data_IF_251031166080
#
_entry.id   IF_251031166080
#
_cell.length_a   1.000
_cell.length_b   1.000
_cell.length_c   1.000
_cell.angle_alpha   90.00
_cell.angle_beta   90.00
_cell.angle_gamma   90.00
#
_symmetry.space_group_name_H-M   'P 1'
#
loop_
_entity.id
_entity.type
_entity.pdbx_description
1 polymer ?
#
# COMPACT_ATOMS: atom_id res chain seq x y z
N UNK A 1 0.75 21.36 -10.89
CA UNK A 1 0.24 22.12 -9.57
C UNK A 1 0.64 21.15 -8.12
N UNK A 2 1.49 21.57 -7.40
CA UNK A 2 1.43 20.73 -6.50
C UNK A 2 0.80 21.08 -5.39
N UNK A 3 -0.34 20.39 -5.24
CA UNK A 3 -1.34 19.93 -3.87
C UNK A 3 -0.89 19.22 -2.33
N UNK A 4 -0.21 20.18 -1.82
CA UNK A 4 0.71 19.74 -0.29
C UNK A 4 -0.01 19.23 0.38
N UNK A 5 -1.35 19.23 0.01
CA UNK A 5 -1.99 18.14 1.35
C UNK A 5 -2.41 16.91 0.44
N UNK A 6 -2.29 16.31 -0.47
CA UNK A 6 -2.12 15.25 -0.94
C UNK A 6 -1.37 14.03 -0.40
N UNK A 7 -0.53 14.34 -0.06
CA UNK A 7 0.62 13.54 0.91
C UNK A 7 -0.39 13.27 2.27
N UNK A 8 -0.77 14.01 2.70
CA UNK A 8 -1.48 13.71 4.17
C UNK A 8 -2.57 13.28 3.91
N UNK A 9 -4.03 13.46 2.93
CA UNK A 9 -5.03 13.08 2.19
C UNK A 9 -4.96 11.70 1.99
N UNK A 10 -3.73 10.92 1.15
CA UNK A 10 -3.52 9.38 0.65
C UNK A 10 -3.13 8.84 2.31
N UNK A 11 -2.63 9.18 2.99
CA UNK A 11 -2.13 8.04 4.27
C UNK A 11 -3.85 8.20 5.31
N UNK A 12 -4.17 9.38 5.15
CA UNK A 12 -5.27 9.21 6.63
C UNK A 12 -6.32 8.54 5.93
N UNK A 13 -6.73 8.48 4.34
CA UNK A 13 -7.79 7.19 3.89
C UNK A 13 -7.24 5.91 3.76
N UNK A 14 -5.87 6.13 3.60
CA UNK A 14 -5.15 4.27 3.78
C UNK A 14 -5.50 3.76 4.91
N UNK A 15 -4.95 4.48 6.35
CA UNK A 15 -5.14 4.34 7.78
C UNK A 15 -6.90 4.10 7.23
N UNK A 16 -7.88 4.73 7.13
CA UNK A 16 -9.37 4.34 7.07
C UNK A 16 -9.64 2.83 6.66
N UNK A 17 -9.14 2.66 5.14
CA UNK A 17 -9.25 1.52 4.77
C UNK A 17 -8.54 0.49 5.06
N UNK A 18 -7.56 0.27 5.85
CA UNK A 18 -6.56 -0.15 6.93
C UNK A 18 -7.59 -1.21 8.03
N UNK A 19 -8.70 -0.03 8.64
CA UNK A 19 -9.17 -0.30 9.52
C UNK A 19 -10.61 -1.22 8.74
N UNK A 20 -11.09 -0.76 7.62
CA UNK A 20 -12.13 -1.45 7.23
C UNK A 20 -11.89 -2.25 6.70
N UNK A 21 -10.34 -3.12 6.21
CA UNK A 21 -9.90 -3.98 6.02
C UNK A 21 -10.55 -5.50 7.17
N UNK A 22 -10.84 -5.20 8.35
CA UNK A 22 -11.30 -6.23 9.18
C UNK A 22 -12.61 -6.57 8.63
N UNK A 23 -13.47 -5.83 8.44
CA UNK A 23 -14.77 -5.90 8.04
C UNK A 23 -14.59 -7.41 6.67
N UNK A 24 -13.89 -7.07 6.14
CA UNK A 24 -13.74 -8.27 4.73
C UNK A 24 -13.07 -9.53 5.37
N UNK A 25 -12.15 -9.34 6.61
CA UNK A 25 -10.90 -10.21 6.86
C UNK A 25 -12.19 -11.43 7.80
N UNK A 26 -13.05 -10.50 8.89
CA UNK A 26 -14.16 -11.28 9.43
C UNK A 26 -14.97 -11.61 8.88
N UNK A 27 -15.64 -11.55 7.27
CA UNK A 27 -16.36 -11.97 6.48
C UNK A 27 -15.78 -13.08 5.66
N UNK A 28 -14.45 -13.70 5.81
CA UNK A 28 -13.67 -14.53 4.89
C UNK A 28 -13.81 -14.17 3.62
N UNK A 29 -13.92 -12.93 3.22
CA UNK A 29 -13.62 -12.36 1.94
C UNK A 29 -12.56 -11.77 1.43
N UNK A 30 -11.65 -13.10 1.45
CA UNK A 30 -9.58 -13.30 1.31
C UNK A 30 -9.75 -12.29 0.00
N UNK A 31 -10.30 -12.42 -1.45
CA UNK A 31 -10.23 -11.68 -2.20
C UNK A 31 -10.12 -10.50 -1.98
N UNK A 32 -11.28 -9.90 -1.41
CA UNK A 32 -11.30 -8.58 -1.35
C UNK A 32 -9.75 -7.88 -0.27
N UNK A 33 -9.78 -8.87 0.77
CA UNK A 33 -8.78 -8.46 1.92
C UNK A 33 -7.23 -8.09 0.72
N UNK A 34 -7.42 -9.28 0.08
CA UNK A 34 -5.33 -8.68 -0.78
C UNK A 34 -6.12 -7.63 -1.81
N UNK A 35 -7.03 -7.42 -2.28
CA UNK A 35 -7.79 -6.40 -3.85
C UNK A 35 -6.87 -5.08 -2.41
N UNK A 36 -8.09 -4.77 -1.45
CA UNK A 36 -8.11 -3.34 -0.65
C UNK A 36 -6.54 -3.48 0.07
N UNK A 37 -5.83 -4.34 0.46
CA UNK A 37 -4.52 -4.07 0.82
C UNK A 37 -3.96 -3.56 -0.34
N UNK A 38 -3.70 -4.18 -1.65
CA UNK A 38 -3.38 -3.48 -2.77
C UNK A 38 -3.02 -1.91 -2.66
N UNK A 39 -5.09 -1.44 -2.40
CA UNK A 39 -5.25 -0.16 -2.34
C UNK A 39 -4.27 0.62 -1.02
N UNK A 40 -4.30 0.02 -0.21
CA UNK A 40 -3.92 0.45 1.08
C UNK A 40 -2.26 0.88 0.44
N UNK A 41 -1.26 -0.41 0.23
CA UNK A 41 -0.05 0.08 0.08
C UNK A 41 0.02 1.05 -0.99
N UNK A 42 -0.59 1.04 -1.98
CA UNK A 42 -0.26 2.11 -3.29
C UNK A 42 -0.67 3.87 -2.52
N UNK A 43 -1.55 3.33 -1.78
CA UNK A 43 -2.04 5.14 -1.62
C UNK A 43 -1.41 5.45 -0.64
N UNK A 44 -0.27 4.12 0.49
CA UNK A 44 0.53 5.09 1.37
C UNK A 44 1.81 5.37 1.04
N UNK A 45 2.19 4.43 0.00
CA UNK A 45 3.96 4.53 -0.86
C UNK A 45 3.63 5.78 -1.28
N UNK A 46 2.52 5.94 -2.13
CA UNK A 46 2.74 7.37 -3.32
C UNK A 46 2.34 8.50 -2.40
N UNK A 47 1.85 8.40 -1.17
CA UNK A 47 1.66 9.66 -0.02
C UNK A 47 3.14 9.74 0.63
N UNK A 48 4.35 9.03 0.36
CA UNK A 48 5.38 8.94 0.90
C UNK A 48 6.49 9.29 -0.16
N UNK A 49 6.40 9.04 -1.49
CA UNK A 49 7.10 9.86 -2.32
C UNK A 49 6.67 11.18 -2.54
N UNK A 50 5.58 11.47 -2.40
CA UNK A 50 5.22 12.69 -2.45
C UNK A 50 5.30 13.66 -1.21
N UNK A 51 5.44 13.57 -0.12
CA UNK A 51 6.39 13.67 1.15
C UNK A 51 7.79 14.13 0.66
N UNK A 52 8.31 13.33 0.24
CA UNK A 52 10.17 13.55 0.13
C UNK A 52 9.86 14.60 -1.57
N UNK A 53 8.68 15.30 -1.72
CA UNK A 53 9.31 15.97 -2.75
C UNK A 53 9.08 14.86 -4.11
N UNK A 54 8.63 14.27 -4.57
CA UNK A 54 8.73 12.86 -5.75
C UNK A 54 7.47 13.18 -6.27
N UNK A 55 6.79 13.43 -7.51
CA UNK A 55 5.57 13.07 -7.68
C UNK A 55 5.31 11.83 -8.57
N UNK A 56 4.35 11.25 -7.49
CA UNK A 56 4.40 9.63 -8.29
C UNK A 56 3.46 9.73 -9.40
N UNK A 57 4.10 8.75 -10.00
CA UNK A 57 3.50 7.93 -11.44
C UNK A 57 2.12 7.57 -11.44
N UNK A 58 1.17 7.70 -12.79
CA UNK A 58 0.34 6.96 -12.96
C UNK A 58 0.47 5.34 -12.70
N UNK A 59 1.43 4.78 -12.24
CA UNK A 59 0.82 3.52 -12.29
C UNK A 59 0.63 3.11 -10.63
N UNK A 60 0.40 1.44 -10.61
CA UNK A 60 0.03 0.87 -9.50
C UNK A 60 1.28 0.45 -8.49
N UNK A 61 2.48 -0.21 -9.21
CA UNK A 61 3.38 -0.28 -8.55
C UNK A 61 4.63 0.21 -8.68
N UNK A 62 4.98 1.40 -7.10
CA UNK A 62 6.11 1.81 -7.17
C UNK A 62 7.43 1.49 -6.55
N UNK A 63 7.51 0.22 -6.44
CA UNK A 63 8.64 -0.50 -5.95
C UNK A 63 10.25 -0.08 -6.61
N UNK A 64 10.01 0.28 -7.79
CA UNK A 64 11.55 0.84 -8.71
C UNK A 64 11.46 2.47 -8.53
N UNK A 65 10.71 2.58 -8.10
CA UNK A 65 10.84 4.62 -7.72
C UNK A 65 11.51 4.24 -6.21
N UNK A 66 10.94 3.63 -5.75
CA UNK A 66 11.17 3.68 -4.22
C UNK A 66 12.82 3.35 -3.97
N UNK A 67 13.26 2.09 -5.08
CA UNK A 67 14.62 2.10 -5.08
C UNK A 67 15.71 3.03 -5.51
N UNK A 68 14.77 3.64 -7.00
CA UNK A 68 15.92 4.87 -7.70
C UNK A 68 15.82 6.01 -7.20
N UNK A 69 15.07 6.23 -5.48
CA UNK A 69 15.20 7.42 -4.55
C UNK A 69 15.40 7.39 -3.46
N UNK A 70 15.63 5.89 -3.07
CA UNK A 70 16.31 5.63 -1.77
C UNK A 70 17.27 6.67 -1.24
N UNK A 71 17.80 7.80 -1.56
CA UNK A 71 18.21 8.35 -0.88
C UNK A 71 17.64 9.77 -0.74
N UNK A 72 16.29 9.73 -1.20
CA UNK A 72 15.58 10.90 -0.88
C UNK A 72 14.19 10.50 0.47
N UNK A 73 14.43 9.66 0.41
CA UNK A 73 13.32 8.78 1.33
C UNK A 73 14.19 9.01 2.82
N UNK A 74 13.00 9.01 3.70
CA UNK A 74 13.40 8.81 5.75
C UNK A 74 14.18 7.94 5.91
N UNK A 75 15.54 8.08 6.29
CA UNK A 75 16.70 7.29 6.97
C UNK A 75 15.64 6.30 7.70
N UNK A 76 14.76 6.56 8.61
CA UNK A 76 14.36 5.85 9.45
C UNK A 76 13.73 4.45 9.14
N UNK A 77 13.57 4.64 7.12
CA UNK A 77 12.83 3.70 6.88
C UNK A 77 13.15 2.75 6.03
N UNK A 78 14.55 2.93 6.26
CA UNK A 78 15.72 2.10 5.70
C UNK A 78 15.86 0.77 5.88
N UNK A 79 15.41 -0.02 6.94
CA UNK A 79 15.17 -1.33 7.64
C UNK A 79 14.32 -1.69 7.03
N UNK A 80 12.99 -0.99 6.64
CA UNK A 80 11.71 -1.15 6.27
C UNK A 80 11.51 -1.16 4.27
N UNK A 81 12.62 -0.69 3.64
CA UNK A 81 12.27 -0.31 2.67
C UNK A 81 12.18 -1.42 1.32
N UNK A 82 13.03 -2.87 2.03
CA UNK A 82 12.81 -4.30 1.62
C UNK A 82 11.12 -4.46 1.18
N UNK A 83 10.81 -4.40 2.58
CA UNK A 83 9.09 -4.60 2.57
C UNK A 83 8.52 -4.02 2.04
N UNK A 84 8.73 -2.70 2.03
CA UNK A 84 7.90 -1.43 1.37
C UNK A 84 7.81 -2.49 -0.33
N UNK A 85 8.76 -2.39 -0.95
CA UNK A 85 8.89 -2.82 -2.30
C UNK A 85 8.74 -3.94 -2.93
N UNK A 86 9.01 -5.40 -1.54
CA UNK A 86 7.87 -6.47 -1.45
C UNK A 86 6.46 -6.26 -1.91
N UNK A 87 5.87 -5.52 -0.53
CA UNK A 87 4.62 -5.36 -0.85
C UNK A 87 3.97 -4.77 -1.83
N UNK A 88 4.70 -3.53 -2.73
CA UNK A 88 4.06 -3.24 -4.01
C UNK A 88 4.18 -3.71 -4.61
N UNK A 89 5.34 -4.95 -5.12
CA UNK A 89 5.25 -5.89 -6.12
C UNK A 89 4.46 -6.75 -6.37
N UNK A 90 4.84 -7.19 -5.07
CA UNK A 90 3.33 -8.37 -5.02
C UNK A 90 2.26 -8.27 -4.83
N UNK A 91 1.30 -7.47 -4.14
CA UNK A 91 0.33 -6.75 -4.62
C UNK A 91 -0.35 -6.12 -5.88
N UNK A 92 0.86 -5.40 -6.55
CA UNK A 92 0.19 -5.41 -7.78
C UNK A 92 0.27 -6.86 -8.98
N UNK A 93 1.09 -7.75 -8.47
CA UNK A 93 0.52 -8.53 -9.28
C UNK A 93 -0.78 -9.39 -9.31
N UNK A 94 -1.31 -9.43 -7.78
CA UNK A 94 -2.71 -10.11 -7.36
C UNK A 94 -3.97 -9.18 -8.03
N UNK A 95 -3.71 -7.51 -8.11
CA UNK A 95 -4.75 -6.88 -8.29
C UNK A 95 -5.18 -7.31 -9.41
N UNK A 96 -5.53 -8.07 -9.91
CA UNK A 96 -6.56 -7.92 -11.05
C UNK A 96 -7.04 -9.68 -11.13
N UNK A 97 -6.37 -10.70 -10.74
CA UNK A 97 -6.79 -11.89 -10.00
C UNK A 97 -7.78 -11.96 -8.77
N UNK A 98 -7.21 -10.82 -8.31
CA UNK A 98 -8.38 -10.96 -6.52
C UNK A 98 -9.24 -10.09 -7.09
N UNK A 99 -9.56 -9.37 -8.37
CA UNK A 99 -10.81 -8.26 -8.53
C UNK A 99 -11.86 -9.31 -9.33
N UNK A 100 -11.26 -9.99 -10.70
CA UNK A 100 -11.77 -10.97 -11.68
C UNK A 100 -11.89 -11.62 -11.80
N UNK A 101 -10.48 -12.34 -11.08
CA UNK A 101 -10.81 -14.12 -11.47
C UNK A 101 -10.24 -14.43 -12.69
N UNK A 102 -10.56 -15.57 -12.98
CA UNK A 102 -9.90 -15.81 -14.67
C UNK A 102 -10.75 -16.78 -15.08
N UNK A 103 -10.86 -17.27 -16.02
CA UNK A 103 -12.14 -17.86 -17.28
C UNK A 103 -12.41 -19.09 -15.84
N UNK A 104 -11.18 -19.92 -15.84
CA UNK A 104 -11.74 -21.07 -14.62
C UNK A 104 -11.54 -20.79 -13.66
N UNK A 105 -11.98 -19.68 -12.91
CA UNK A 105 -11.60 -19.19 -11.42
C UNK A 105 -12.14 -18.15 -10.75
N UNK A 106 -12.58 -18.25 -10.24
CA UNK A 106 -13.49 -16.94 -9.15
C UNK A 106 -11.99 -16.31 -8.06
N UNK A 107 -12.05 -15.26 -7.96
CA UNK A 107 -10.95 -14.86 -6.66
C UNK A 107 -11.33 -15.54 -5.54
N UNK A 108 -12.66 -15.55 -4.83
CA UNK A 108 -13.16 -16.21 -3.54
C UNK A 108 -12.82 -18.04 -3.40
N UNK A 109 -12.42 -18.80 -4.33
CA UNK A 109 -11.73 -19.99 -4.82
C UNK A 109 -10.49 -20.03 -4.61
N UNK A 110 -10.22 -18.98 -5.32
CA UNK A 110 -7.94 -19.02 -5.47
C UNK A 110 -7.78 -18.40 -4.14
N UNK A 111 -7.78 -17.19 -3.12
CA UNK A 111 -7.44 -16.63 -2.77
C UNK A 111 -7.77 -17.71 -0.95
N UNK A 112 -6.62 -17.50 -0.45
CA UNK A 112 -6.95 -18.35 1.15
C UNK A 112 -7.01 -17.71 2.37
N UNK A 113 -7.22 -18.08 3.78
CA UNK A 113 -6.92 -17.34 4.57
C UNK A 113 -5.42 -16.71 4.86
N UNK A 114 -4.32 -17.42 4.42
CA UNK A 114 -2.73 -16.94 4.24
C UNK A 114 -2.76 -16.11 3.55
N UNK A 115 -2.91 -15.69 2.36
CA UNK A 115 -3.12 -15.06 1.25
C UNK A 115 -3.23 -13.95 1.78
N UNK A 116 -4.44 -13.61 2.66
CA UNK A 116 -5.24 -12.54 3.14
C UNK A 116 -4.73 -12.07 4.58
N UNK A 117 -4.29 -13.04 5.39
CA UNK A 117 -3.04 -12.50 6.35
C UNK A 117 -1.54 -11.92 5.88
N UNK A 118 -1.40 -12.14 4.89
CA UNK A 118 -0.28 -11.77 4.46
C UNK A 118 -0.40 -10.63 3.64
N UNK A 119 -1.02 -10.26 2.69
CA UNK A 119 -1.56 -9.08 2.09
C UNK A 119 -1.85 -7.89 3.59
N UNK A 120 -2.90 -8.44 4.31
CA UNK A 120 -3.66 -7.27 5.64
C UNK A 120 -1.78 -7.16 6.17
N UNK A 121 -0.91 -7.83 7.06
CA UNK A 121 0.05 -7.40 7.03
C UNK A 121 1.14 -6.81 6.76
N UNK A 122 0.94 -6.91 5.28
CA UNK A 122 2.37 -6.21 4.50
C UNK A 122 1.31 -4.49 4.80
N UNK A 123 0.03 -4.84 4.16
CA UNK A 123 -0.71 -3.14 4.24
C UNK A 123 -0.36 -2.66 5.84
N UNK A 124 -0.43 -3.60 6.84
CA UNK A 124 -0.43 -2.84 8.31
C UNK A 124 0.94 -2.24 7.96
N UNK A 125 2.01 -3.06 7.84
CA UNK A 125 3.60 -2.46 8.12
C UNK A 125 3.75 -1.34 7.48
N UNK A 126 3.61 -1.20 5.94
CA UNK A 126 2.94 0.01 4.84
C UNK A 126 2.69 1.42 5.75
N UNK A 127 1.48 1.12 6.34
CA UNK A 127 0.78 2.17 6.64
C UNK A 127 1.91 2.67 7.88
N UNK A 128 2.56 2.03 8.97
CA UNK A 128 2.95 2.15 10.06
C UNK A 128 3.75 2.82 9.99
N UNK A 129 4.68 2.22 8.69
CA UNK A 129 6.08 2.83 8.59
C UNK A 129 5.84 3.84 7.64
N UNK A 130 5.04 4.26 6.45
CA UNK A 130 5.00 5.36 6.40
C UNK A 130 4.39 6.78 7.28
N UNK A 131 3.14 6.54 7.95
CA UNK A 131 2.30 7.61 8.67
C UNK A 131 3.31 8.57 9.48
N UNK A 132 4.00 7.88 10.32
CA UNK A 132 4.88 8.93 10.73
C UNK A 132 5.66 10.18 10.07
N UNK A 133 6.27 9.73 8.87
CA UNK A 133 6.97 10.36 7.73
C UNK A 133 6.18 11.54 6.89
N UNK A 134 4.55 11.50 6.89
CA UNK A 134 3.58 11.92 6.10
C UNK A 134 2.69 13.19 7.04
N UNK A 135 2.49 13.02 8.39
CA UNK A 135 2.03 13.52 9.17
C UNK A 135 2.57 14.37 9.88
N UNK A 136 3.93 14.67 10.15
CA UNK A 136 4.99 15.67 11.06
C UNK A 136 4.89 16.91 10.09
N UNK A 137 3.97 17.92 10.43
CA UNK A 137 4.34 19.01 9.68
C UNK A 137 5.68 19.34 10.04
N UNK A 138 6.35 19.87 8.37
CA UNK A 138 7.33 20.86 8.13
C UNK A 138 7.65 21.95 9.82
N UNK A 139 8.53 21.61 10.57
CA UNK A 139 8.76 22.85 11.58
C UNK A 139 9.56 23.32 11.08
N UNK A 140 8.97 24.63 10.19
CA UNK A 140 9.47 25.79 9.90
C UNK A 140 9.72 26.52 10.74
#
# INVERSE_FOLDING_TARGET
>A
MHNPDLARDYILRAGIRLRALDVFFDAESWADVVRESQEIVELSLKALLRSCGIDPPRVHDVSDILLDQRARLPQALEEDLDALVEASRSLRRDRELAFYGAEDLTPSDFYSKDDADRARDGARRVVEAVEPHVTRKAEG
#
